data_IF_878142330936
#
_entry.id   IF_878142330936
#
_cell.length_a   1.000
_cell.length_b   1.000
_cell.length_c   1.000
_cell.angle_alpha   90.00
_cell.angle_beta   90.00
_cell.angle_gamma   90.00
#
_symmetry.space_group_name_H-M   'P 1'
#
loop_
_entity.id
_entity.type
_entity.pdbx_description
1 polymer ?
#
# COMPACT_ATOMS: atom_id res chain seq x y z
N UNK A 1 6.98 -16.58 0.20
CA UNK A 1 7.16 -15.62 1.52
C UNK A 1 8.38 -15.60 1.72
N UNK A 2 8.97 -14.38 1.65
CA UNK A 2 10.18 -14.31 2.50
C UNK A 2 10.07 -14.30 3.78
N UNK A 3 10.72 -14.92 4.66
CA UNK A 3 10.72 -14.40 6.18
C UNK A 3 12.08 -13.98 6.45
N UNK A 4 11.77 -12.61 7.72
CA UNK A 4 12.92 -11.66 7.76
C UNK A 4 12.64 -11.68 9.35
N UNK A 5 13.97 -11.44 9.94
CA UNK A 5 13.36 -11.30 11.70
C UNK A 5 13.18 -9.78 11.81
N UNK A 6 12.69 -9.73 13.06
CA UNK A 6 11.91 -9.14 13.67
C UNK A 6 10.99 -9.13 15.15
N UNK A 7 11.12 -7.64 15.25
CA UNK A 7 9.91 -7.62 16.52
C UNK A 7 9.44 -6.40 16.39
N UNK A 8 8.04 -6.59 17.15
CA UNK A 8 7.21 -5.27 16.90
C UNK A 8 6.04 -5.46 18.46
N UNK A 9 5.83 -4.28 19.34
CA UNK A 9 5.12 -3.74 20.15
C UNK A 9 4.25 -2.74 19.62
N UNK A 10 3.54 -3.10 20.65
CA UNK A 10 2.27 -2.06 20.68
C UNK A 10 1.59 -2.08 22.05
N UNK A 11 1.62 -0.64 22.49
CA UNK A 11 0.92 -0.47 23.93
C UNK A 11 -0.48 0.30 23.45
N UNK A 12 -1.42 -0.26 23.80
CA UNK A 12 -2.59 0.69 23.51
C UNK A 12 -3.48 0.93 24.80
N UNK A 13 -3.97 2.03 25.22
CA UNK A 13 -4.56 2.98 26.11
C UNK A 13 -5.93 2.67 26.23
N UNK A 14 -6.92 2.66 27.28
CA UNK A 14 -8.08 2.42 27.39
C UNK A 14 -8.78 3.78 26.64
N UNK A 15 -8.02 4.67 26.57
CA UNK A 15 -9.02 5.65 25.55
C UNK A 15 -8.88 5.36 23.81
N UNK A 16 -8.19 4.09 23.91
CA UNK A 16 -8.02 3.80 21.89
C UNK A 16 -7.12 4.50 21.47
N UNK A 17 -6.40 5.07 22.25
CA UNK A 17 -5.36 5.75 21.77
C UNK A 17 -3.72 4.53 21.64
N UNK A 18 -3.05 4.54 20.75
CA UNK A 18 -1.73 3.38 21.35
C UNK A 18 -0.27 4.27 20.58
N UNK A 19 0.18 3.05 20.85
CA UNK A 19 1.90 3.91 20.68
C UNK A 19 2.28 2.41 19.86
N UNK A 20 3.13 2.00 19.02
CA UNK A 20 3.92 1.42 18.06
C UNK A 20 4.84 1.13 18.17
N UNK A 21 6.06 0.41 18.05
CA UNK A 21 7.08 0.42 17.43
C UNK A 21 7.58 -1.36 16.83
N UNK A 22 8.55 -1.32 16.22
CA UNK A 22 9.29 -2.72 15.08
C UNK A 22 10.22 -2.59 15.05
N UNK A 23 11.04 -3.12 14.50
CA UNK A 23 12.51 -3.28 14.23
C UNK A 23 12.73 -4.45 13.67
N UNK A 24 12.91 -4.51 12.54
CA UNK A 24 12.96 -5.78 11.46
C UNK A 24 14.09 -5.63 10.25
N UNK A 25 14.80 -6.61 10.35
CA UNK A 25 15.93 -7.20 9.58
C UNK A 25 16.10 -6.40 7.82
N UNK A 26 16.50 -5.71 7.31
CA UNK A 26 16.22 -5.40 5.79
C UNK A 26 17.43 -5.91 5.19
N UNK A 27 16.80 -7.04 4.26
CA UNK A 27 18.19 -7.71 3.46
C UNK A 27 17.71 -7.77 2.01
N UNK A 28 17.49 -7.42 1.31
CA UNK A 28 17.40 -6.77 0.05
C UNK A 28 17.60 -8.16 -1.35
N UNK A 29 18.89 -8.57 -0.38
CA UNK A 29 19.70 -9.56 -1.00
C UNK A 29 18.99 -11.01 -1.04
N UNK A 30 18.16 -11.32 -0.52
CA UNK A 30 17.77 -12.12 0.37
C UNK A 30 16.43 -12.75 -0.94
N UNK A 31 16.21 -11.95 -1.66
CA UNK A 31 14.68 -12.26 -3.02
C UNK A 31 15.75 -13.02 -4.16
N UNK A 32 16.69 -12.73 -3.82
CA UNK A 32 17.33 -13.85 -4.96
C UNK A 32 18.06 -15.26 -4.50
N UNK A 33 17.98 -15.37 -3.08
CA UNK A 33 18.65 -16.56 -2.36
C UNK A 33 17.83 -17.60 -2.14
N UNK A 34 17.71 -18.94 -2.66
CA UNK A 34 17.20 -20.29 -2.12
C UNK A 34 17.12 -20.21 -0.83
N UNK A 35 17.13 -19.91 -0.18
CA UNK A 35 16.45 -20.56 1.31
C UNK A 35 15.25 -20.99 1.78
N UNK A 36 13.95 -21.50 0.58
CA UNK A 36 13.47 -21.98 0.74
C UNK A 36 12.09 -21.69 1.88
N UNK A 37 12.53 -19.90 1.82
CA UNK A 37 10.98 -19.30 2.81
C UNK A 37 11.34 -19.13 3.99
N UNK A 38 12.58 -19.68 4.29
CA UNK A 38 13.36 -19.64 5.57
C UNK A 38 14.82 -19.46 5.72
N UNK A 39 14.90 -18.05 6.69
CA UNK A 39 16.16 -17.45 6.81
C UNK A 39 16.18 -17.73 8.25
N UNK A 40 17.23 -18.24 8.68
CA UNK A 40 17.82 -18.33 10.50
C UNK A 40 18.94 -17.81 10.64
N UNK A 41 20.17 -16.96 9.75
CA UNK A 41 20.91 -16.25 10.27
C UNK A 41 20.13 -14.93 9.97
N UNK A 42 20.77 -14.08 11.06
CA UNK A 42 20.47 -13.15 11.22
C UNK A 42 22.10 -12.34 10.99
N UNK A 43 23.24 -13.30 10.44
CA UNK A 43 24.42 -12.08 10.15
C UNK A 43 24.43 -12.08 8.54
N UNK A 44 23.61 -11.91 8.08
CA UNK A 44 23.73 -11.50 6.47
C UNK A 44 22.69 -10.34 5.85
N UNK A 45 21.71 -9.74 6.97
CA UNK A 45 21.32 -8.79 6.96
C UNK A 45 22.22 -7.37 6.70
N UNK A 46 21.47 -6.68 5.40
CA UNK A 46 22.72 -5.12 5.04
C UNK A 46 22.32 -4.10 5.97
N UNK A 47 20.97 -4.12 7.10
CA UNK A 47 20.62 -3.57 7.86
C UNK A 47 19.70 -3.64 8.39
N UNK A 48 18.98 -2.83 9.32
CA UNK A 48 17.30 -2.70 9.69
C UNK A 48 16.98 -1.74 9.37
N UNK A 49 15.34 -1.87 9.20
CA UNK A 49 13.94 -1.06 9.90
C UNK A 49 13.63 -0.53 10.40
N UNK A 50 13.37 0.10 11.22
CA UNK A 50 12.79 0.83 12.33
C UNK A 50 11.31 1.68 11.75
N UNK A 51 10.28 1.06 12.57
CA UNK A 51 9.14 1.35 12.72
C UNK A 51 8.79 2.09 13.79
N UNK A 52 8.02 3.55 14.47
CA UNK A 52 7.57 4.05 15.11
C UNK A 52 6.29 5.29 14.77
N UNK A 53 5.33 4.72 15.60
CA UNK A 53 4.24 5.84 15.43
C UNK A 53 2.85 5.47 16.72
N UNK A 54 2.45 6.35 16.84
CA UNK A 54 1.22 6.49 17.05
C UNK A 54 -0.17 6.60 16.56
N UNK A 55 -1.28 5.78 16.68
CA UNK A 55 -2.59 5.93 16.29
C UNK A 55 -3.99 5.86 17.71
N UNK A 56 -5.01 6.21 16.78
CA UNK A 56 -6.21 6.09 17.73
C UNK A 56 -7.07 5.49 17.00
N UNK A 57 -8.12 4.59 17.83
CA UNK A 57 -8.68 3.61 16.69
C UNK A 57 -9.84 3.37 17.94
N UNK A 58 -11.18 3.09 17.46
CA UNK A 58 -12.64 2.62 17.47
C UNK A 58 -13.37 1.95 16.55
N UNK A 59 -13.59 0.78 17.09
CA UNK A 59 -14.76 0.06 16.11
C UNK A 59 -16.15 0.59 16.79
N UNK A 60 -17.03 -0.04 15.80
CA UNK A 60 -18.46 -0.15 16.10
C UNK A 60 -18.83 -0.52 16.95
N UNK A 61 -18.64 -1.19 18.25
CA UNK A 61 -18.51 -1.52 19.30
C UNK A 61 -18.66 -0.66 20.45
N UNK A 62 -17.27 0.50 19.82
CA UNK A 62 -16.86 1.17 21.14
C UNK A 62 -17.50 2.68 21.15
N UNK A 63 -17.53 2.79 19.53
CA UNK A 63 -17.67 4.24 18.90
C UNK A 63 -18.88 4.06 17.79
N UNK A 64 -20.28 4.86 17.70
CA UNK A 64 -21.05 4.61 16.91
C UNK A 64 -20.70 5.26 15.27
N UNK A 65 -19.40 5.74 15.30
CA UNK A 65 -18.64 6.33 13.71
C UNK A 65 -16.71 5.68 14.24
N UNK A 66 -16.57 4.20 14.06
CA UNK A 66 -16.02 3.58 13.59
C UNK A 66 -14.70 4.62 13.61
N UNK A 67 -13.68 4.55 13.93
CA UNK A 67 -12.28 5.38 13.07
C UNK A 67 -11.07 4.94 13.20
N UNK A 68 -10.23 5.10 12.33
CA UNK A 68 -8.61 4.73 12.58
C UNK A 68 -8.03 5.81 11.77
N UNK A 69 -7.28 6.03 12.91
CA UNK A 69 -5.78 6.98 12.47
C UNK A 69 -4.66 6.90 12.70
N UNK A 70 -3.80 6.88 12.05
CA UNK A 70 -2.10 6.25 12.07
C UNK A 70 -1.27 7.10 11.50
N UNK A 71 -0.37 7.76 12.81
CA UNK A 71 1.05 8.29 12.28
C UNK A 71 2.00 7.50 12.40
N UNK A 72 2.74 7.08 11.38
CA UNK A 72 4.34 6.08 11.34
C UNK A 72 5.58 7.21 10.78
N UNK A 73 6.55 6.80 11.40
CA UNK A 73 7.67 7.41 11.12
C UNK A 73 8.51 6.05 10.73
N UNK A 74 9.68 6.02 9.86
CA UNK A 74 10.17 4.88 9.31
C UNK A 74 11.83 5.24 9.19
N UNK A 75 12.81 4.49 9.40
CA UNK A 75 13.96 5.03 8.91
C UNK A 75 14.84 3.45 8.66
N UNK A 76 15.71 3.33 7.56
CA UNK A 76 16.18 1.94 6.90
C UNK A 76 17.44 2.04 7.12
N UNK A 77 18.27 1.18 7.52
CA UNK A 77 20.04 1.84 7.72
C UNK A 77 20.31 0.58 6.50
N UNK A 78 19.23 -0.35 6.08
CA UNK A 78 19.49 -1.57 4.28
C UNK A 78 20.52 -0.54 3.64
N UNK A 79 21.37 -1.77 2.57
CA UNK A 79 21.59 -1.25 1.24
C UNK A 79 20.36 -1.11 0.36
N UNK A 80 20.88 -0.07 -0.18
CA UNK A 80 19.90 0.08 -0.95
C UNK A 80 20.61 0.36 -2.83
N UNK A 81 20.58 -0.13 -3.92
CA UNK A 81 20.99 0.31 -5.17
C UNK A 81 20.51 1.00 -5.79
N UNK A 82 21.82 2.24 -6.10
CA UNK A 82 21.05 3.30 -6.59
C UNK A 82 21.24 2.96 -8.15
N UNK A 83 19.59 3.32 -8.80
CA UNK A 83 19.52 3.03 -9.96
C UNK A 83 20.30 3.59 -11.41
N UNK A 84 20.94 5.01 -11.35
CA UNK A 84 21.84 5.25 -11.93
C UNK A 84 22.93 5.40 -12.40
N UNK A 85 24.26 4.65 -11.11
CA UNK A 85 25.06 4.28 -11.13
C UNK A 85 25.51 2.89 -10.73
N UNK A 86 24.60 2.38 -10.05
CA UNK A 86 24.94 1.05 -9.49
C UNK A 86 25.59 1.23 -7.98
N UNK A 87 25.69 2.06 -7.56
CA UNK A 87 26.42 2.13 -6.18
C UNK A 87 25.42 1.81 -5.25
N UNK A 88 26.15 1.55 -3.77
CA UNK A 88 25.22 0.67 -2.49
C UNK A 88 25.03 2.03 -1.82
N UNK A 89 24.02 2.66 -1.66
CA UNK A 89 23.67 3.67 -0.63
C UNK A 89 22.68 3.17 0.33
N UNK A 90 23.31 3.85 1.81
CA UNK A 90 22.23 3.40 2.87
C UNK A 90 21.52 4.53 3.36
N UNK A 91 20.60 4.20 4.14
CA UNK A 91 19.63 4.57 4.89
C UNK A 91 18.35 5.34 3.48
N UNK A 92 17.29 5.10 4.53
CA UNK A 92 16.30 5.75 4.09
C UNK A 92 15.06 6.26 4.46
N UNK A 93 14.53 7.66 4.73
CA UNK A 93 13.72 8.19 6.19
C UNK A 93 12.26 8.47 5.21
N UNK A 94 11.27 7.97 5.65
CA UNK A 94 9.84 8.86 5.52
C UNK A 94 9.12 8.52 6.56
N UNK A 95 8.06 9.49 6.17
CA UNK A 95 6.53 9.02 6.91
C UNK A 95 5.66 8.83 6.17
N UNK A 96 4.32 7.91 7.02
CA UNK A 96 3.48 7.29 6.54
C UNK A 96 2.13 7.71 7.47
N UNK A 97 1.09 8.25 6.67
CA UNK A 97 -0.28 8.79 7.27
C UNK A 97 -1.02 7.94 6.89
N UNK A 98 -2.03 7.10 7.79
CA UNK A 98 -3.30 6.62 7.17
C UNK A 98 -4.50 7.31 8.04
N UNK A 99 -5.86 6.64 7.59
CA UNK A 99 -7.11 7.25 8.33
C UNK A 99 -8.14 6.44 7.59
N UNK A 100 -9.16 5.91 8.46
CA UNK A 100 -11.09 5.87 8.36
C UNK A 100 -11.68 6.31 8.91
N UNK A 101 -12.28 6.87 8.48
CA UNK A 101 -13.69 7.25 9.38
C UNK A 101 -14.83 7.59 8.71
N UNK A 102 -15.83 6.58 9.71
CA UNK A 102 -17.49 6.38 9.13
C UNK A 102 -17.98 7.85 9.54
N UNK A 103 -18.80 8.14 8.34
CA UNK A 103 -19.05 9.83 8.43
C UNK A 103 -21.10 9.26 8.85
N UNK A 104 -21.60 8.29 8.22
CA UNK A 104 -22.75 7.92 8.47
C UNK A 104 -23.05 6.75 8.63
N UNK A 105 -23.86 6.40 9.54
CA UNK A 105 -24.25 4.73 9.96
C UNK A 105 -25.63 4.39 9.78
N UNK A 106 -26.33 3.68 9.43
CA UNK A 106 -27.74 3.22 9.74
C UNK A 106 -27.66 1.88 10.41
N UNK A 107 -28.63 1.43 11.64
CA UNK A 107 -28.62 0.56 12.14
C UNK A 107 -27.65 0.65 13.66
N UNK A 108 -28.06 -0.22 14.97
CA UNK A 108 -27.51 -0.09 15.96
C UNK A 108 -26.42 -1.50 16.49
N UNK A 109 -26.46 -2.59 15.17
CA UNK A 109 -25.69 -3.72 15.12
C UNK A 109 -24.29 -3.49 15.25
N UNK A 110 -23.36 -3.95 15.82
CA UNK A 110 -21.86 -3.96 15.69
C UNK A 110 -21.59 -3.46 14.36
N UNK A 111 -22.73 -4.43 13.33
CA UNK A 111 -21.67 -4.08 12.03
C UNK A 111 -23.27 -3.21 11.24
N UNK A 112 -22.55 -2.40 11.17
CA UNK A 112 -23.75 -1.41 10.27
C UNK A 112 -24.01 -1.68 9.01
N UNK A 113 -26.27 -2.02 8.59
CA UNK A 113 -26.26 -2.47 7.89
C UNK A 113 -25.78 -1.69 6.29
N UNK A 114 -25.82 -0.04 6.69
CA UNK A 114 -25.62 0.72 5.59
C UNK A 114 -24.81 1.99 6.29
N UNK A 115 -24.12 2.92 5.37
CA UNK A 115 -23.28 3.63 6.23
C UNK A 115 -22.06 4.32 4.66
N UNK A 116 -21.68 5.85 5.18
CA UNK A 116 -20.46 6.10 4.42
C UNK A 116 -19.11 6.15 5.21
N UNK A 117 -18.14 6.04 4.63
CA UNK A 117 -16.83 5.80 5.26
C UNK A 117 -15.89 6.36 4.19
N UNK A 118 -15.32 7.59 4.88
CA UNK A 118 -13.99 8.17 4.04
C UNK A 118 -12.56 7.34 4.79
N UNK A 119 -11.79 6.75 3.68
CA UNK A 119 -10.27 6.18 3.92
C UNK A 119 -9.37 7.49 3.22
N UNK A 120 -7.70 7.18 3.86
CA UNK A 120 -7.13 7.76 2.78
C UNK A 120 -6.28 6.93 3.38
N UNK A 121 -4.71 7.43 2.92
CA UNK A 121 -3.20 7.06 2.90
C UNK A 121 -2.83 8.01 2.08
N UNK A 122 -1.25 8.31 3.02
CA UNK A 122 -0.25 9.23 2.46
C UNK A 122 1.23 8.93 2.83
N UNK A 123 2.16 8.57 1.71
CA UNK A 123 3.47 8.19 2.30
C UNK A 123 4.23 9.29 1.64
N UNK A 124 5.45 9.69 2.16
CA UNK A 124 6.44 10.74 1.73
C UNK A 124 7.83 9.66 2.02
N UNK A 125 9.39 9.87 1.31
CA UNK A 125 10.25 9.33 1.73
C UNK A 125 11.15 10.83 1.71
N UNK A 126 11.94 10.51 2.46
CA UNK A 126 12.67 12.03 2.91
C UNK A 126 14.37 12.11 2.15
N UNK A 127 14.51 11.07 1.15
CA UNK A 127 15.65 10.12 0.11
C UNK A 127 14.94 10.37 -1.03
N UNK A 128 16.30 10.52 -2.11
CA UNK A 128 15.70 10.13 -3.56
C UNK A 128 15.94 9.08 -4.24
N UNK A 129 16.64 8.00 -3.15
CA UNK A 129 17.23 6.34 -3.28
C UNK A 129 15.66 6.05 -3.75
N UNK A 130 14.46 6.23 -3.18
CA UNK A 130 13.04 5.47 -2.77
C UNK A 130 12.32 5.49 -4.04
N UNK A 131 12.17 4.42 -4.77
CA UNK A 131 11.77 4.56 -6.52
C UNK A 131 10.34 5.45 -6.34
N UNK A 132 9.59 5.77 -4.94
CA UNK A 132 8.50 6.78 -5.30
C UNK A 132 8.66 7.47 -3.73
N UNK A 133 8.95 8.81 -4.75
CA UNK A 133 9.03 10.06 -3.00
C UNK A 133 7.88 10.43 -2.55
N UNK A 134 6.40 9.96 -3.10
CA UNK A 134 5.36 10.29 -2.48
C UNK A 134 4.23 9.32 -2.90
N UNK A 135 3.27 8.86 -2.29
CA UNK A 135 2.29 8.11 -2.42
C UNK A 135 0.82 8.43 -1.65
N UNK A 136 0.15 9.48 -2.49
CA UNK A 136 -1.26 9.61 -1.72
C UNK A 136 -2.27 8.91 -2.01
N UNK A 137 -3.39 8.75 -1.59
CA UNK A 137 -4.53 8.04 -1.69
C UNK A 137 -5.48 8.55 -0.58
N UNK A 138 -6.78 8.86 -1.44
CA UNK A 138 -8.46 9.24 -0.76
C UNK A 138 -9.25 8.83 -1.36
N UNK A 139 -10.50 8.19 -0.76
CA UNK A 139 -11.72 7.32 -1.28
C UNK A 139 -12.91 7.38 0.01
N UNK A 140 -13.96 7.18 -0.61
CA UNK A 140 -15.66 7.01 0.24
C UNK A 140 -15.63 5.77 -0.35
N UNK A 141 -16.35 4.75 0.57
CA UNK A 141 -17.21 3.53 0.79
C UNK A 141 -18.32 4.04 1.06
N UNK A 142 -18.99 3.26 0.50
CA UNK A 142 -20.17 3.06 0.57
C UNK A 142 -20.50 1.47 1.11
N UNK A 143 -21.03 1.44 2.63
CA UNK A 143 -21.09 -0.12 3.13
C UNK A 143 -23.08 0.24 2.96
N UNK A 144 -22.91 -1.39 2.84
CA UNK A 144 -24.30 -2.05 2.49
C UNK A 144 -24.82 -1.58 1.32
N UNK A 145 -24.27 -1.49 -0.07
CA UNK A 145 -25.20 -0.59 -1.13
C UNK A 145 -26.10 -1.93 -1.56
N UNK A 146 -27.53 -1.21 -2.27
CA UNK A 146 -28.47 -2.33 -2.36
C UNK A 146 -29.05 -3.10 -1.42
N UNK A 147 -28.82 -2.52 -0.08
CA UNK A 147 -29.75 -3.37 0.84
C UNK A 147 -28.92 -4.39 1.44
N UNK A 148 -27.15 -4.61 1.17
CA UNK A 148 -26.39 -6.40 1.15
C UNK A 148 -25.57 -5.61 2.38
N UNK A 149 -25.36 -5.88 3.33
CA UNK A 149 -24.68 -5.50 4.74
C UNK A 149 -23.07 -5.68 3.92
N UNK A 150 -23.25 -6.86 3.46
CA UNK A 150 -21.97 -7.47 3.60
C UNK A 150 -21.26 -6.90 2.25
N UNK A 151 -21.66 -6.26 1.29
CA UNK A 151 -21.16 -5.77 0.59
C UNK A 151 -21.05 -3.88 0.38
N UNK A 152 -19.92 -3.80 -0.68
CA UNK A 152 -19.12 -2.34 -0.51
C UNK A 152 -18.70 -1.88 -1.94
N UNK A 153 -19.33 -0.44 -2.17
CA UNK A 153 -18.89 0.08 -3.06
C UNK A 153 -18.06 1.04 -3.04
N UNK A 154 -16.74 1.08 -3.63
CA UNK A 154 -15.46 1.85 -3.11
C UNK A 154 -15.08 2.88 -4.43
N UNK A 155 -15.01 4.27 -4.54
CA UNK A 155 -14.49 5.57 -5.38
C UNK A 155 -13.15 5.82 -4.52
N UNK A 156 -12.27 5.45 -5.36
CA UNK A 156 -10.75 6.28 -4.79
C UNK A 156 -9.96 7.16 -5.78
N UNK A 157 -9.59 7.86 -5.22
CA UNK A 157 -8.26 8.61 -6.20
C UNK A 157 -6.58 8.43 -5.50
N UNK A 158 -5.99 8.23 -6.40
CA UNK A 158 -4.61 8.12 -5.87
C UNK A 158 -3.70 8.68 -6.47
N UNK A 159 -2.36 9.30 -5.84
CA UNK A 159 -1.24 9.79 -6.57
C UNK A 159 -0.15 9.47 -6.52
N UNK A 160 1.02 8.93 -7.40
CA UNK A 160 2.64 8.39 -6.95
C UNK A 160 3.04 9.17 -7.58
N UNK A 161 3.96 9.65 -7.46
CA UNK A 161 5.12 10.54 -7.38
C UNK A 161 6.41 9.49 -7.91
N UNK A 162 6.87 9.58 -8.62
CA UNK A 162 8.29 8.45 -8.96
C UNK A 162 9.53 9.55 -8.06
N UNK A 163 10.71 8.80 -7.62
CA UNK A 163 11.90 9.69 -7.03
C UNK A 163 12.49 10.48 -8.67
N UNK A 164 13.09 11.47 -7.88
CA UNK A 164 14.35 11.87 -9.37
C UNK A 164 15.01 10.90 -9.75
N UNK A 165 16.07 10.14 -9.03
CA UNK A 165 16.70 9.47 -9.49
C UNK A 165 15.97 7.96 -10.23
N UNK A 166 14.86 7.67 -9.71
CA UNK A 166 13.99 6.78 -10.75
C UNK A 166 13.48 7.10 -11.92
N UNK A 167 13.32 8.28 -12.21
CA UNK A 167 12.81 9.01 -13.11
C UNK A 167 14.17 9.26 -14.39
N UNK A 168 15.27 9.74 -13.58
CA UNK A 168 16.50 10.01 -14.34
C UNK A 168 16.96 8.68 -15.23
N UNK A 169 16.65 7.67 -14.53
CA UNK A 169 17.33 6.60 -14.84
C UNK A 169 15.97 5.67 -15.98
N UNK A 170 14.86 6.10 -15.97
CA UNK A 170 13.70 5.13 -16.96
C UNK A 170 14.44 6.33 -18.30
N UNK A 171 14.59 7.42 -18.24
CA UNK A 171 15.34 8.41 -19.27
C UNK A 171 16.29 8.07 -19.71
N UNK A 172 17.02 7.60 -19.24
CA UNK A 172 18.47 6.63 -19.36
C UNK A 172 18.63 5.79 -20.36
N UNK A 173 18.03 4.92 -19.77
CA UNK A 173 17.17 3.68 -20.48
C UNK A 173 16.61 3.60 -21.25
N UNK A 174 15.47 4.58 -22.00
CA UNK A 174 15.40 4.85 -22.98
C UNK A 174 15.94 5.55 -24.46
N UNK A 175 16.37 6.30 -23.59
CA UNK A 175 17.48 6.72 -24.74
C UNK A 175 18.63 5.70 -25.18
N UNK A 176 18.85 5.17 -24.57
CA UNK A 176 20.03 3.89 -24.68
C UNK A 176 19.12 2.84 -25.30
N UNK A 177 18.19 2.51 -25.39
CA UNK A 177 17.03 1.03 -25.80
C UNK A 177 16.80 2.00 -26.94
N UNK A 178 16.11 2.70 -27.28
CA UNK A 178 15.45 3.65 -28.37
C UNK A 178 16.30 5.04 -29.06
N UNK A 179 16.91 5.34 -28.54
CA UNK A 179 17.60 6.74 -29.42
C UNK A 179 16.87 8.00 -28.69
N UNK A 180 15.29 7.65 -28.11
CA UNK A 180 14.37 8.75 -27.68
C UNK A 180 14.86 9.44 -26.08
N UNK A 181 14.92 10.74 -27.17
CA UNK A 181 15.19 11.51 -25.65
C UNK A 181 13.75 11.77 -24.95
N UNK A 182 13.28 11.24 -24.48
CA UNK A 182 11.56 11.40 -23.99
C UNK A 182 11.55 11.25 -22.48
N UNK A 183 11.12 11.98 -21.34
CA UNK A 183 10.87 12.90 -20.53
C UNK A 183 10.13 12.03 -19.50
N UNK A 184 10.23 11.11 -18.60
CA UNK A 184 9.56 10.50 -17.79
C UNK A 184 8.37 11.58 -17.01
N UNK A 185 7.29 11.36 -17.39
CA UNK A 185 6.40 11.75 -15.89
C UNK A 185 6.52 11.08 -14.50
N UNK A 186 7.02 11.92 -13.92
CA UNK A 186 7.17 11.80 -12.28
C UNK A 186 5.66 11.15 -11.89
N UNK A 187 4.52 12.27 -12.46
CA UNK A 187 3.28 11.85 -11.63
C UNK A 187 2.60 11.20 -11.89
N UNK A 188 1.96 9.70 -11.34
CA UNK A 188 0.86 8.73 -12.02
C UNK A 188 -0.38 9.26 -11.06
N UNK A 189 -1.23 9.36 -11.81
CA UNK A 189 -3.11 9.80 -10.99
C UNK A 189 -3.78 8.59 -11.61
N UNK A 190 -4.38 8.16 -10.50
CA UNK A 190 -5.34 6.84 -11.11
C UNK A 190 -6.54 7.24 -10.24
N UNK A 191 -7.96 7.27 -11.00
CA UNK A 191 -9.54 7.01 -10.29
C UNK A 191 -9.90 5.53 -10.22
N UNK A 192 -10.40 4.74 -9.67
CA UNK A 192 -10.68 3.71 -9.49
C UNK A 192 -11.99 3.09 -8.83
N UNK A 193 -13.00 2.94 -9.11
CA UNK A 193 -14.13 2.43 -8.84
C UNK A 193 -14.57 1.03 -8.39
N UNK A 194 -14.67 0.38 -7.40
CA UNK A 194 -14.49 -1.23 -7.28
C UNK A 194 -15.85 -1.44 -6.11
N UNK A 195 -15.75 -2.47 -6.12
CA UNK A 195 -17.10 -3.03 -4.95
C UNK A 195 -16.64 -4.55 -4.38
N UNK A 196 -16.94 -4.97 -3.37
CA UNK A 196 -16.97 -6.06 -2.76
C UNK A 196 -18.44 -6.76 -2.80
N UNK A 197 -18.93 -7.93 -3.85
CA UNK A 197 -19.70 -8.63 -3.41
C UNK A 197 -19.40 -9.91 -2.94
N UNK A 198 -20.15 -10.04 -1.91
CA UNK A 198 -20.28 -11.07 -0.96
C UNK A 198 -21.52 -12.35 -1.88
N UNK A 199 -21.54 -12.82 -2.76
CA UNK A 199 -22.17 -13.47 -3.70
C UNK A 199 -22.92 -15.23 -2.58
N UNK A 200 -22.65 -15.53 -1.94
CA UNK A 200 -22.39 -16.52 -0.50
C UNK A 200 -21.33 -16.36 0.32
N UNK A 201 -21.53 -17.68 1.08
CA UNK A 201 -20.83 -17.79 2.38
C UNK A 201 -19.49 -17.91 2.03
N UNK A 202 -19.25 -18.18 1.09
CA UNK A 202 -17.89 -18.93 0.91
C UNK A 202 -17.27 -18.03 -0.55
N UNK A 203 -18.27 -17.24 -1.23
CA UNK A 203 -17.41 -16.37 -2.06
C UNK A 203 -17.90 -15.22 -2.71
N UNK A 204 -16.82 -14.36 -2.88
CA UNK A 204 -16.96 -12.62 -3.06
C UNK A 204 -16.54 -12.97 -4.63
N UNK A 205 -16.74 -11.81 -5.25
CA UNK A 205 -16.43 -10.98 -6.11
C UNK A 205 -16.24 -9.66 -5.50
N UNK A 206 -15.34 -9.07 -6.60
CA UNK A 206 -14.67 -7.99 -6.61
C UNK A 206 -14.32 -7.67 -8.01
N UNK A 207 -15.15 -6.91 -8.53
CA UNK A 207 -14.92 -6.21 -10.04
C UNK A 207 -14.68 -4.78 -9.88
N UNK A 208 -12.98 -4.58 -10.29
CA UNK A 208 -13.06 -3.38 -10.61
C UNK A 208 -12.50 -2.34 -11.92
N UNK A 209 -13.04 -1.04 -11.92
CA UNK A 209 -12.78 -0.44 -13.23
C UNK A 209 -11.57 1.05 -12.67
N UNK A 210 -10.50 1.08 -13.67
CA UNK A 210 -9.79 1.61 -13.21
C UNK A 210 -9.17 2.54 -14.56
N UNK A 211 -8.86 4.38 -14.41
CA UNK A 211 -8.36 5.02 -15.65
C UNK A 211 -7.09 5.73 -14.78
N UNK A 212 -6.28 5.29 -15.73
CA UNK A 212 -4.74 5.60 -14.90
C UNK A 212 -4.34 7.27 -15.71
N UNK A 213 -4.06 7.74 -15.29
CA UNK A 213 -3.68 9.09 -16.11
C UNK A 213 -1.58 8.99 -15.85
N UNK A 214 -0.51 9.54 -16.54
CA UNK A 214 0.51 9.29 -17.09
C UNK A 214 0.54 8.29 -16.67
N UNK A 215 0.07 6.53 -17.14
CA UNK A 215 1.34 5.54 -16.46
C UNK A 215 2.90 5.09 -16.23
N UNK A 216 3.45 4.78 -15.30
CA UNK A 216 5.07 4.75 -15.51
C UNK A 216 5.29 3.52 -16.08
N UNK A 217 6.74 3.31 -16.36
CA UNK A 217 7.58 2.42 -16.73
C UNK A 217 8.07 1.71 -16.02
N UNK A 218 8.06 1.57 -14.73
CA UNK A 218 8.42 1.10 -13.73
C UNK A 218 9.31 -0.47 -14.22
N UNK A 219 8.76 -1.02 -14.64
CA UNK A 219 8.61 -2.41 -14.98
C UNK A 219 9.35 -2.84 -16.35
N UNK A 220 9.09 -2.18 -16.72
CA UNK A 220 9.96 -1.62 -18.35
C UNK A 220 10.89 -0.27 -18.79
N UNK A 221 11.37 0.15 -18.22
CA UNK A 221 11.95 0.84 -18.02
C UNK A 221 12.53 1.95 -19.59
N UNK A 222 13.11 0.93 -20.33
CA UNK A 222 13.36 0.93 -21.93
C UNK A 222 12.13 1.04 -22.69
N UNK A 223 10.59 0.93 -22.68
CA UNK A 223 9.84 1.10 -23.61
C UNK A 223 9.35 2.53 -23.28
N UNK A 224 8.59 2.85 -24.36
CA UNK A 224 8.34 4.38 -24.95
C UNK A 224 6.84 4.79 -23.77
N UNK A 225 7.14 6.20 -23.28
CA UNK A 225 6.21 6.79 -22.48
C UNK A 225 5.15 5.67 -22.92
N UNK A 226 3.94 5.27 -22.15
CA UNK A 226 2.91 5.14 -22.44
C UNK A 226 1.71 6.04 -22.23
N UNK A 227 0.56 6.02 -23.05
CA UNK A 227 -0.17 7.09 -22.43
C UNK A 227 -1.44 6.62 -21.35
N UNK A 228 -2.49 7.51 -21.19
CA UNK A 228 -3.15 7.47 -20.43
C UNK A 228 -4.38 6.11 -21.10
N UNK A 229 -4.96 5.00 -19.74
CA UNK A 229 -5.13 3.97 -19.87
C UNK A 229 -6.73 3.38 -19.19
N UNK A 230 -7.66 3.15 -19.35
CA UNK A 230 -8.49 2.23 -18.94
C UNK A 230 -7.98 0.52 -18.19
N UNK A 231 -8.36 0.02 -17.18
CA UNK A 231 -7.82 -1.23 -17.04
C UNK A 231 -9.22 -1.67 -15.98
N UNK A 232 -9.98 -2.78 -16.74
CA UNK A 232 -11.01 -3.59 -15.91
C UNK A 232 -10.58 -4.76 -15.48
N UNK A 233 -10.79 -5.23 -13.92
CA UNK A 233 -10.32 -6.37 -13.53
C UNK A 233 -11.41 -7.02 -12.65
N UNK A 234 -11.45 -8.11 -12.61
CA UNK A 234 -12.73 -8.85 -11.72
C UNK A 234 -11.28 -9.73 -10.59
N UNK A 235 -11.26 -9.93 -9.77
CA UNK A 235 -11.08 -10.85 -7.93
C UNK A 235 -12.02 -11.68 -7.83
N UNK A 236 -11.43 -12.84 -7.89
CA UNK A 236 -12.80 -14.12 -7.33
C UNK A 236 -12.21 -14.48 -6.26
N UNK A 237 -12.37 -14.17 -4.76
CA UNK A 237 -12.13 -14.99 -3.77
C UNK A 237 -13.21 -16.18 -3.08
N UNK A 238 -12.51 -16.94 -2.62
CA UNK A 238 -12.98 -18.13 -1.99
C UNK A 238 -12.46 -18.48 -1.06
N UNK A 239 -13.50 -18.38 0.23
CA UNK A 239 -12.64 -19.57 1.12
C UNK A 239 -13.21 -20.94 1.02
N UNK A 240 -12.03 -21.76 1.02
CA UNK A 240 -11.71 -23.21 1.20
C UNK A 240 -11.87 -23.13 2.56
N UNK A 241 -11.58 -22.77 3.70
CA UNK A 241 -11.90 -23.38 5.07
C UNK A 241 -13.13 -23.63 5.29
N UNK A 242 -13.80 -22.16 5.61
CA UNK A 242 -15.18 -22.06 5.33
C UNK A 242 -16.33 -23.50 4.52
N UNK A 243 -15.84 -23.76 3.33
CA UNK A 243 -16.57 -24.29 2.56
C UNK A 243 -16.24 -26.10 2.88
N UNK A 244 -15.33 -26.12 3.13
CA UNK A 244 -14.62 -27.40 4.29
C UNK A 244 -15.35 -27.56 5.85
N UNK A 245 -15.75 -26.83 6.65
CA UNK A 245 -16.53 -27.00 7.78
C UNK A 245 -15.10 -26.83 8.70
N UNK A 246 -14.27 -26.14 7.95
CA UNK A 246 -13.00 -25.89 8.96
C UNK A 246 -12.70 -24.48 9.68
#
# INVERSE_FOLDING_TARGET
PYGSWGGYARYRFDSGNYLHSGVFESNPQHYFKGTKGFDWDPGDASGVSWLAGAGAQADFTQNRYAYHYELNGFHNTGEQIDPMDGRLRRGSDGLLFKFRQTLAREGQAAVPERGWQVFGAWSWSADDMQPFSHFGEIGVTRLGPFGRPQDTLNLKASYLRLGARQAAWQESARLQATGRDERTRRGVSRVELNTHWQVSRNLALEPSVQYIFNPDNFYNPSAPVSGDGAVIALQVMYNLGSALGL
#
